data_IF_118869929134
#
_entry.id   IF_118869929134
#
_cell.length_a   1.000
_cell.length_b   1.000
_cell.length_c   1.000
_cell.angle_alpha   90.00
_cell.angle_beta   90.00
_cell.angle_gamma   90.00
#
_symmetry.space_group_name_H-M   'P 1'
#
loop_
_entity.id
_entity.type
_entity.pdbx_description
1 polymer ?
#
# COMPACT_ATOMS: atom_id res chain seq x y z
N UNK A 1 -6.00 40.97 -33.50
CA UNK A 1 -5.97 40.08 -34.94
C UNK A 1 -5.90 38.71 -34.94
N UNK A 2 -7.18 37.83 -34.59
CA UNK A 2 -6.29 36.93 -34.73
C UNK A 2 -5.95 35.67 -35.88
N UNK A 3 -4.82 35.08 -35.37
CA UNK A 3 -4.48 33.74 -36.27
C UNK A 3 -4.94 32.50 -35.84
N UNK A 4 -6.05 31.89 -36.12
CA UNK A 4 -5.94 30.47 -35.22
C UNK A 4 -5.37 29.79 -36.35
N UNK A 5 -3.92 29.23 -36.12
CA UNK A 5 -3.57 27.91 -37.03
C UNK A 5 -4.88 26.88 -36.87
N UNK A 6 -5.00 26.68 -38.21
CA UNK A 6 -6.41 25.64 -38.52
C UNK A 6 -4.85 24.26 -39.21
N UNK A 7 -4.58 23.01 -38.25
CA UNK A 7 -4.02 21.76 -38.68
C UNK A 7 -4.81 21.14 -39.31
N UNK A 8 -5.28 20.91 -40.70
CA UNK A 8 -6.07 19.75 -41.67
C UNK A 8 -5.15 18.57 -41.23
N UNK A 9 -5.74 17.62 -40.44
CA UNK A 9 -5.04 16.36 -40.26
C UNK A 9 -5.62 15.31 -41.09
N UNK A 10 -5.39 14.77 -42.43
CA UNK A 10 -5.46 14.19 -43.49
C UNK A 10 -5.24 12.71 -42.99
N UNK A 11 -6.52 12.39 -42.70
CA UNK A 11 -6.71 10.84 -42.77
C UNK A 11 -6.64 10.23 -44.05
N UNK A 12 -5.10 9.68 -44.39
CA UNK A 12 -5.59 8.48 -45.28
C UNK A 12 -6.44 7.39 -45.12
N UNK A 13 -7.22 7.36 -45.53
CA UNK A 13 -8.34 5.50 -45.33
C UNK A 13 -7.34 4.72 -46.48
N UNK A 14 -6.81 4.04 -45.81
CA UNK A 14 -6.17 2.36 -47.01
C UNK A 14 -7.69 2.17 -47.84
N UNK A 15 -8.08 2.05 -48.61
CA UNK A 15 -8.92 1.48 -49.21
C UNK A 15 -8.38 0.09 -49.57
N UNK A 16 -8.47 -0.79 -49.28
CA UNK A 16 -7.70 -2.57 -49.43
C UNK A 16 -9.35 -2.58 -50.28
N UNK A 17 -8.54 -2.54 -51.99
CA UNK A 17 -9.48 -3.03 -52.92
C UNK A 17 -8.80 -4.73 -52.56
N UNK A 18 -10.11 -5.29 -52.60
CA UNK A 18 -9.69 -7.13 -52.94
C UNK A 18 -9.77 -7.35 -54.12
N UNK A 19 -9.52 -8.52 -54.70
CA UNK A 19 -9.54 -8.31 -56.36
C UNK A 19 -10.81 -7.80 -56.92
N UNK A 20 -11.18 -7.25 -58.00
CA UNK A 20 -12.50 -6.64 -58.17
C UNK A 20 -12.75 -7.72 -59.50
N UNK A 21 -12.07 -9.02 -59.61
CA UNK A 21 -12.72 -10.27 -60.43
C UNK A 21 -11.66 -11.36 -60.84
N UNK A 22 -11.88 -12.72 -61.57
CA UNK A 22 -11.41 -13.74 -61.76
C UNK A 22 -10.88 -13.36 -63.49
N UNK A 23 -9.61 -13.94 -63.65
CA UNK A 23 -8.91 -13.50 -64.81
C UNK A 23 -9.50 -14.71 -65.02
N UNK A 24 -9.75 -15.12 -66.64
CA UNK A 24 -10.02 -16.15 -66.99
C UNK A 24 -9.56 -15.87 -69.11
N UNK A 25 -8.63 -17.03 -69.42
CA UNK A 25 -8.06 -17.43 -70.65
C UNK A 25 -8.51 -18.52 -71.38
N UNK A 26 -9.61 -18.77 -72.47
CA UNK A 26 -9.69 -19.44 -72.94
C UNK A 26 -9.38 -19.39 -74.69
N UNK A 27 -9.04 -20.66 -75.40
CA UNK A 27 -8.59 -20.85 -76.72
C UNK A 27 -10.24 -21.31 -77.45
N UNK A 28 -10.78 -20.68 -78.40
CA UNK A 28 -12.20 -20.46 -78.81
C UNK A 28 -12.15 -21.37 -80.19
N UNK A 29 -13.29 -22.37 -80.26
CA UNK A 29 -13.75 -23.06 -81.33
C UNK A 29 -14.65 -22.51 -81.82
N UNK A 30 -15.14 -23.02 -83.24
CA UNK A 30 -16.36 -23.65 -83.95
C UNK A 30 -17.23 -24.91 -83.41
N UNK A 31 -18.04 -25.24 -83.78
CA UNK A 31 -18.64 -25.77 -83.64
C UNK A 31 -18.32 -27.61 -84.56
N UNK A 32 -17.35 -27.16 -85.07
CA UNK A 32 -16.41 -28.16 -85.64
C UNK A 32 -15.01 -28.43 -85.73
N UNK A 33 -14.69 -27.54 -84.16
CA UNK A 33 -13.41 -28.06 -83.54
C UNK A 33 -12.09 -26.73 -84.24
N UNK A 34 -12.72 -25.74 -85.13
CA UNK A 34 -11.65 -25.45 -85.93
C UNK A 34 -11.21 -23.95 -85.22
N UNK A 35 -10.39 -23.77 -85.09
CA UNK A 35 -9.88 -22.14 -84.17
C UNK A 35 -10.45 -21.00 -84.57
N UNK A 36 -10.75 -20.42 -83.69
CA UNK A 36 -11.34 -18.63 -84.29
C UNK A 36 -10.46 -18.11 -83.97
N UNK A 37 -9.87 -17.41 -85.40
CA UNK A 37 -8.98 -16.02 -85.04
C UNK A 37 -9.48 -14.90 -86.07
N UNK A 38 -8.68 -14.18 -85.05
CA UNK A 38 -8.88 -12.76 -85.41
C UNK A 38 -10.75 -12.30 -85.41
N UNK A 39 -11.55 -12.97 -84.90
CA UNK A 39 -13.15 -13.17 -85.07
C UNK A 39 -13.60 -12.31 -83.76
N UNK A 40 -14.88 -11.68 -83.73
CA UNK A 40 -15.86 -11.35 -82.89
C UNK A 40 -16.80 -12.27 -82.50
N UNK A 41 -16.70 -12.42 -80.85
CA UNK A 41 -17.40 -13.41 -80.20
C UNK A 41 -17.42 -12.65 -79.11
N UNK A 42 -18.80 -13.01 -78.46
CA UNK A 42 -19.42 -12.75 -77.33
C UNK A 42 -19.31 -13.97 -76.55
N UNK A 43 -18.94 -14.01 -75.13
CA UNK A 43 -18.61 -14.77 -73.80
C UNK A 43 -19.79 -14.40 -72.71
N UNK A 44 -20.66 -15.24 -72.37
CA UNK A 44 -21.06 -15.12 -70.88
C UNK A 44 -20.58 -16.19 -70.33
N UNK A 45 -20.53 -15.60 -68.85
CA UNK A 45 -20.44 -16.52 -67.80
C UNK A 45 -21.64 -16.07 -67.00
N UNK A 46 -21.80 -17.21 -66.39
CA UNK A 46 -22.81 -17.53 -65.44
C UNK A 46 -22.07 -18.53 -64.01
N UNK A 47 -22.00 -17.61 -62.60
CA UNK A 47 -21.76 -18.26 -61.60
C UNK A 47 -23.05 -18.50 -61.21
N UNK A 48 -23.46 -20.14 -60.75
CA UNK A 48 -24.16 -21.26 -59.88
C UNK A 48 -23.84 -21.50 -58.76
N UNK A 49 -24.45 -21.44 -57.86
CA UNK A 49 -24.74 -22.07 -56.36
C UNK A 49 -25.40 -23.33 -56.14
N UNK A 50 -24.42 -23.68 -55.12
CA UNK A 50 -25.00 -25.13 -54.69
C UNK A 50 -25.48 -26.02 -55.66
N UNK A 51 -25.72 -27.42 -54.78
CA UNK A 51 -26.42 -28.40 -55.68
C UNK A 51 -27.69 -28.02 -56.47
N UNK A 52 -28.51 -27.60 -56.75
CA UNK A 52 -29.28 -26.98 -57.47
C UNK A 52 -28.79 -26.69 -58.99
N UNK A 53 -27.57 -25.56 -58.59
CA UNK A 53 -27.40 -24.50 -59.75
C UNK A 53 -28.16 -23.68 -59.98
N UNK A 54 -28.08 -22.72 -58.98
CA UNK A 54 -28.97 -21.41 -58.73
C UNK A 54 -28.18 -20.43 -59.70
N UNK A 55 -28.74 -19.69 -60.31
CA UNK A 55 -27.92 -18.36 -60.97
C UNK A 55 -27.71 -17.59 -60.25
N UNK A 56 -26.48 -16.80 -59.47
CA UNK A 56 -26.42 -15.75 -58.25
C UNK A 56 -26.03 -14.70 -59.40
N UNK A 57 -25.19 -14.74 -60.59
CA UNK A 57 -24.54 -13.94 -61.17
C UNK A 57 -24.34 -14.57 -62.38
N UNK A 58 -24.54 -13.15 -63.82
CA UNK A 58 -24.47 -13.67 -65.31
C UNK A 58 -23.72 -12.40 -65.62
N UNK A 59 -23.24 -12.46 -66.61
CA UNK A 59 -22.46 -10.84 -67.17
C UNK A 59 -21.84 -11.74 -69.01
N UNK A 60 -21.92 -10.93 -69.48
CA UNK A 60 -21.18 -10.85 -71.06
C UNK A 60 -20.39 -10.01 -71.60
N UNK A 61 -19.43 -10.68 -72.27
CA UNK A 61 -18.32 -10.01 -72.86
C UNK A 61 -18.05 -10.18 -74.15
N UNK A 62 -17.80 -8.90 -75.22
CA UNK A 62 -17.60 -9.22 -76.58
C UNK A 62 -16.73 -8.21 -76.36
N UNK A 63 -15.65 -9.59 -77.32
CA UNK A 63 -14.31 -9.22 -77.61
C UNK A 63 -13.73 -9.90 -78.99
N UNK A 64 -12.79 -9.75 -79.87
CA UNK A 64 -12.39 -10.29 -80.77
C UNK A 64 -11.21 -11.80 -80.04
N UNK A 65 -11.20 -12.91 -80.75
CA UNK A 65 -9.64 -13.64 -81.02
C UNK A 65 -8.70 -13.01 -81.23
N UNK A 66 -7.38 -13.61 -80.58
CA UNK A 66 -6.39 -13.08 -81.70
C UNK A 66 -5.69 -13.86 -82.36
N UNK A 67 -4.66 -13.78 -82.83
CA UNK A 67 -4.09 -14.52 -84.28
C UNK A 67 -3.94 -15.71 -83.71
N UNK A 68 -4.24 -16.22 -82.40
CA UNK A 68 -3.87 -17.87 -82.04
C UNK A 68 -4.98 -18.53 -81.29
N UNK A 69 -6.28 -17.72 -81.41
CA UNK A 69 -7.70 -17.88 -81.36
C UNK A 69 -8.27 -17.45 -79.58
N UNK A 70 -7.26 -17.33 -78.91
CA UNK A 70 -7.14 -16.75 -77.10
C UNK A 70 -8.00 -15.84 -77.71
N UNK A 71 -9.04 -15.86 -76.06
CA UNK A 71 -9.18 -14.45 -75.27
C UNK A 71 -9.00 -14.32 -74.08
N UNK A 72 -8.40 -13.20 -73.31
CA UNK A 72 -8.40 -13.22 -72.27
C UNK A 72 -9.54 -11.82 -71.40
N UNK A 73 -10.28 -12.64 -70.42
CA UNK A 73 -11.42 -11.67 -69.91
C UNK A 73 -11.34 -11.33 -68.67
N UNK A 74 -12.17 -10.72 -67.64
CA UNK A 74 -11.85 -10.81 -66.17
C UNK A 74 -13.18 -10.63 -66.03
N UNK A 75 -13.88 -11.97 -65.40
CA UNK A 75 -15.45 -12.35 -64.98
C UNK A 75 -15.30 -11.37 -63.95
N UNK A 76 -16.42 -10.77 -64.01
CA UNK A 76 -16.98 -9.34 -63.16
C UNK A 76 -16.49 -7.74 -63.57
N UNK A 77 -15.65 -8.23 -64.57
CA UNK A 77 -15.90 -6.71 -65.40
C UNK A 77 -16.91 -6.51 -66.54
N UNK A 78 -17.61 -7.41 -67.01
CA UNK A 78 -18.53 -7.42 -68.24
C UNK A 78 -19.69 -6.56 -67.80
N UNK A 79 -20.71 -7.08 -69.06
CA UNK A 79 -21.87 -6.45 -69.41
C UNK A 79 -22.93 -6.78 -68.32
N UNK A 80 -23.29 -6.61 -67.54
CA UNK A 80 -24.12 -7.22 -66.01
C UNK A 80 -25.76 -7.81 -66.83
N UNK A 81 -26.17 -8.96 -66.83
CA UNK A 81 -27.18 -9.30 -67.34
C UNK A 81 -28.05 -9.35 -66.06
N UNK A 82 -27.17 -9.98 -64.46
CA UNK A 82 -28.18 -10.38 -63.53
C UNK A 82 -27.25 -10.73 -62.11
N UNK A 83 -27.46 -10.59 -60.91
CA UNK A 83 -26.91 -10.38 -59.76
C UNK A 83 -25.88 -9.05 -59.63
N UNK A 84 -24.98 -9.40 -58.74
CA UNK A 84 -23.66 -8.28 -58.23
C UNK A 84 -22.68 -9.41 -57.93
N UNK A 85 -21.61 -9.26 -59.10
CA UNK A 85 -20.64 -9.88 -58.22
C UNK A 85 -19.92 -9.22 -57.19
N UNK A 86 -20.10 -8.48 -56.66
CA UNK A 86 -19.43 -7.88 -55.27
C UNK A 86 -20.26 -8.55 -54.09
N UNK A 87 -21.02 -8.74 -54.28
CA UNK A 87 -22.35 -9.56 -53.35
C UNK A 87 -22.46 -10.99 -52.94
N UNK A 88 -21.75 -11.46 -54.30
CA UNK A 88 -21.59 -13.14 -54.00
C UNK A 88 -21.36 -13.69 -53.24
N UNK A 89 -21.93 -14.75 -52.33
CA UNK A 89 -21.54 -15.04 -51.36
C UNK A 89 -20.40 -16.82 -50.82
N UNK A 90 -19.78 -16.25 -51.82
CA UNK A 90 -18.45 -17.40 -51.28
C UNK A 90 -18.14 -18.19 -50.79
N UNK A 91 -18.67 -18.48 -49.10
CA UNK A 91 -18.66 -18.85 -48.08
C UNK A 91 -19.37 -19.91 -47.96
N UNK A 92 -20.75 -19.57 -48.49
CA UNK A 92 -21.39 -20.20 -48.00
C UNK A 92 -21.76 -21.63 -48.71
N UNK A 93 -22.02 -22.08 -49.89
CA UNK A 93 -21.94 -23.25 -50.44
C UNK A 93 -20.79 -23.47 -52.26
N UNK A 94 -20.87 -24.49 -52.37
CA UNK A 94 -20.38 -24.28 -54.01
C UNK A 94 -20.82 -23.81 -54.82
N UNK A 95 -19.94 -22.90 -55.35
CA UNK A 95 -20.01 -22.50 -56.75
C UNK A 95 -19.32 -22.82 -57.74
N UNK A 96 -19.90 -22.72 -59.10
CA UNK A 96 -19.52 -23.11 -60.09
C UNK A 96 -19.81 -21.98 -61.37
N UNK A 97 -18.81 -22.34 -62.39
CA UNK A 97 -18.82 -21.55 -63.59
C UNK A 97 -19.64 -22.27 -64.59
N UNK A 98 -20.19 -21.71 -65.56
CA UNK A 98 -20.92 -21.66 -66.67
C UNK A 98 -20.40 -20.92 -67.81
N UNK A 99 -19.76 -21.37 -68.66
CA UNK A 99 -19.72 -20.60 -70.02
C UNK A 99 -20.49 -21.18 -71.28
N UNK A 100 -20.62 -19.89 -71.95
CA UNK A 100 -21.61 -19.95 -72.88
C UNK A 100 -21.05 -19.03 -74.03
N UNK A 101 -20.99 -19.54 -75.73
CA UNK A 101 -19.99 -18.80 -76.47
C UNK A 101 -20.76 -18.52 -78.19
N UNK A 102 -21.25 -17.47 -78.43
CA UNK A 102 -21.60 -16.66 -79.16
C UNK A 102 -20.88 -16.70 -80.23
N UNK A 103 -20.63 -17.54 -81.19
CA UNK A 103 -19.17 -16.51 -82.95
C UNK A 103 -20.74 -16.28 -84.07
N UNK A 104 -21.82 -16.19 -83.23
CA UNK A 104 -22.69 -15.72 -84.78
C UNK A 104 -23.68 -16.37 -84.86
N UNK A 105 -24.25 -17.90 -84.48
CA UNK A 105 -25.08 -18.62 -84.86
C UNK A 105 -25.78 -18.67 -82.95
N UNK A 106 -25.59 -17.97 -82.38
CA UNK A 106 -26.08 -18.06 -80.55
C UNK A 106 -25.50 -18.46 -80.10
N UNK A 107 -26.08 -18.17 -78.71
CA UNK A 107 -25.00 -19.03 -77.78
C UNK A 107 -24.77 -20.57 -77.27
N UNK A 108 -23.68 -21.08 -77.56
CA UNK A 108 -23.39 -22.07 -77.29
C UNK A 108 -23.05 -22.54 -76.35
N UNK A 109 -23.23 -23.73 -75.38
CA UNK A 109 -22.67 -24.09 -73.89
C UNK A 109 -21.69 -24.72 -74.09
N UNK A 110 -20.47 -24.05 -73.82
CA UNK A 110 -18.90 -24.63 -73.63
C UNK A 110 -19.18 -25.49 -71.75
N UNK A 111 -19.83 -25.52 -70.87
CA UNK A 111 -19.84 -26.85 -69.71
C UNK A 111 -20.04 -25.51 -68.57
N UNK A 112 -20.03 -26.85 -67.72
CA UNK A 112 -19.77 -25.92 -66.20
C UNK A 112 -18.98 -26.52 -65.21
N UNK A 113 -17.93 -26.21 -64.63
CA UNK A 113 -16.94 -25.97 -63.94
C UNK A 113 -17.31 -25.56 -62.47
N UNK A 114 -16.72 -26.43 -61.40
CA UNK A 114 -16.71 -26.38 -59.64
C UNK A 114 -15.52 -25.02 -60.29
N UNK A 115 -15.61 -23.92 -59.19
CA UNK A 115 -14.68 -23.44 -58.52
C UNK A 115 -13.94 -24.51 -57.42
N UNK A 116 -12.63 -24.64 -57.82
CA UNK A 116 -11.87 -25.29 -56.66
C UNK A 116 -11.20 -24.18 -55.63
N UNK A 117 -11.16 -24.29 -54.74
CA UNK A 117 -10.30 -23.76 -53.14
C UNK A 117 -8.99 -23.72 -54.08
N UNK A 118 -8.75 -22.18 -53.43
CA UNK A 118 -7.13 -21.80 -53.66
C UNK A 118 -6.68 -22.13 -52.50
N UNK A 119 -4.91 -22.95 -52.90
CA UNK A 119 -4.58 -23.08 -51.58
C UNK A 119 -4.10 -22.29 -50.13
N UNK A 120 -3.99 -21.17 -50.95
CA UNK A 120 -3.63 -19.92 -49.92
C UNK A 120 -5.07 -19.46 -49.33
N UNK A 121 -6.25 -19.74 -50.02
CA UNK A 121 -7.80 -20.13 -49.56
C UNK A 121 -8.24 -20.85 -48.63
N UNK A 122 -7.58 -22.15 -48.63
CA UNK A 122 -7.85 -23.16 -47.75
C UNK A 122 -7.06 -22.64 -46.50
N UNK A 123 -5.67 -21.75 -46.34
CA UNK A 123 -5.19 -21.38 -45.56
C UNK A 123 -5.95 -20.19 -44.82
N UNK A 124 -6.80 -19.50 -45.38
CA UNK A 124 -7.65 -18.53 -44.80
C UNK A 124 -8.61 -18.95 -43.91
N UNK A 125 -9.34 -19.93 -44.04
CA UNK A 125 -10.08 -20.54 -43.89
C UNK A 125 -9.55 -20.89 -42.24
N UNK A 126 -8.46 -21.06 -42.33
CA UNK A 126 -8.15 -21.14 -40.41
C UNK A 126 -7.52 -19.65 -39.88
N UNK A 127 -8.04 -18.66 -40.80
CA UNK A 127 -7.47 -17.07 -40.52
C UNK A 127 -8.46 -16.56 -39.46
N UNK A 128 -7.84 -16.62 -38.24
CA UNK A 128 -8.28 -16.21 -37.05
C UNK A 128 -9.37 -15.06 -37.10
N UNK A 129 -10.57 -14.59 -37.27
CA UNK A 129 -11.37 -13.99 -36.85
C UNK A 129 -12.30 -13.85 -35.50
N UNK A 130 -12.32 -14.89 -35.02
CA UNK A 130 -12.95 -15.47 -33.68
C UNK A 130 -11.44 -16.65 -33.38
N UNK A 131 -11.86 -17.02 -31.84
CA UNK A 131 -10.89 -18.16 -31.33
C UNK A 131 -12.32 -18.98 -31.40
N UNK A 132 -12.32 -19.56 -32.53
CA UNK A 132 -13.56 -20.42 -32.82
C UNK A 132 -12.35 -22.11 -32.71
N UNK A 133 -13.32 -23.07 -31.51
CA UNK A 133 -12.38 -24.34 -31.22
C UNK A 133 -11.36 -24.39 -30.60
N UNK A 134 -11.76 -23.28 -29.30
CA UNK A 134 -11.25 -23.46 -28.01
C UNK A 134 -12.04 -24.57 -27.31
N UNK A 135 -12.03 -25.73 -27.53
CA UNK A 135 -12.67 -26.63 -26.86
C UNK A 135 -12.72 -26.47 -25.36
N UNK A 136 -12.32 -26.00 -24.75
CA UNK A 136 -12.11 -25.82 -23.30
C UNK A 136 -12.37 -24.36 -23.17
N UNK A 137 -13.02 -23.69 -23.94
CA UNK A 137 -13.63 -22.33 -23.47
C UNK A 137 -15.42 -22.71 -23.19
N UNK A 138 -16.43 -22.37 -22.26
CA UNK A 138 -17.62 -22.10 -21.87
C UNK A 138 -18.06 -20.78 -21.78
N UNK A 139 -18.53 -20.21 -22.80
CA UNK A 139 -19.50 -18.74 -22.83
C UNK A 139 -20.44 -18.71 -22.33
N UNK A 140 -21.30 -18.96 -21.14
CA UNK A 140 -22.86 -18.76 -20.78
C UNK A 140 -23.27 -17.09 -20.55
N UNK A 141 -24.04 -16.82 -20.55
CA UNK A 141 -24.84 -15.26 -20.98
C UNK A 141 -24.16 -14.40 -20.48
N UNK A 142 -23.36 -14.53 -19.43
CA UNK A 142 -22.86 -13.59 -18.47
C UNK A 142 -21.19 -14.03 -18.24
N UNK A 143 -21.22 -15.49 -17.98
CA UNK A 143 -19.90 -16.19 -17.99
C UNK A 143 -18.73 -15.88 -18.68
N UNK A 144 -17.76 -16.09 -18.80
CA UNK A 144 -16.43 -16.34 -19.21
C UNK A 144 -15.80 -17.42 -18.54
N UNK A 145 -15.74 -18.67 -19.28
CA UNK A 145 -14.71 -19.55 -18.45
C UNK A 145 -14.03 -20.17 -19.90
N UNK A 146 -12.70 -19.95 -19.69
CA UNK A 146 -11.56 -20.76 -20.68
C UNK A 146 -10.27 -21.59 -19.72
N UNK A 147 -10.35 -22.87 -20.20
CA UNK A 147 -9.20 -23.89 -19.79
C UNK A 147 -10.19 -25.47 -19.64
N UNK A 148 -9.58 -26.39 -19.16
CA UNK A 148 -9.98 -27.57 -18.85
C UNK A 148 -10.72 -27.79 -17.73
N UNK A 149 -12.27 -27.87 -17.52
CA UNK A 149 -12.81 -28.36 -16.35
C UNK A 149 -13.03 -26.56 -15.70
N UNK A 150 -12.62 -25.65 -16.51
CA UNK A 150 -13.08 -23.91 -15.98
C UNK A 150 -14.63 -23.88 -15.63
N UNK A 151 -15.38 -23.59 -14.66
CA UNK A 151 -16.56 -23.06 -14.62
C UNK A 151 -17.41 -24.44 -14.94
N UNK A 152 -16.98 -26.11 -14.41
CA UNK A 152 -17.83 -27.24 -14.86
C UNK A 152 -19.18 -27.17 -13.89
N UNK A 153 -19.07 -27.04 -12.89
CA UNK A 153 -20.71 -26.68 -11.85
C UNK A 153 -21.32 -26.02 -12.17
N UNK A 154 -20.79 -24.96 -12.70
CA UNK A 154 -21.84 -23.23 -12.63
C UNK A 154 -22.96 -23.31 -13.55
N UNK A 155 -24.22 -23.03 -12.84
CA UNK A 155 -25.47 -23.26 -13.30
C UNK A 155 -26.15 -21.98 -14.29
N UNK A 156 -25.11 -21.22 -14.99
CA UNK A 156 -25.82 -20.68 -16.09
C UNK A 156 -26.12 -18.80 -15.97
N UNK A 157 -25.94 -18.34 -15.12
CA UNK A 157 -26.06 -17.17 -14.34
C UNK A 157 -25.35 -16.19 -13.45
N UNK A 158 -24.13 -16.36 -13.33
CA UNK A 158 -23.37 -15.68 -12.61
C UNK A 158 -22.58 -14.40 -12.31
N UNK A 159 -22.14 -14.46 -13.46
CA UNK A 159 -21.30 -13.25 -14.41
C UNK A 159 -19.78 -13.84 -13.80
N UNK A 160 -19.57 -14.94 -13.62
CA UNK A 160 -17.86 -15.23 -13.28
C UNK A 160 -16.88 -14.94 -14.50
N UNK A 161 -15.93 -14.71 -14.52
CA UNK A 161 -14.41 -14.68 -15.36
C UNK A 161 -13.67 -15.85 -14.95
N UNK A 162 -13.45 -16.89 -15.41
CA UNK A 162 -12.34 -17.80 -15.09
C UNK A 162 -11.57 -18.39 -16.15
N UNK A 163 -10.20 -18.56 -15.69
CA UNK A 163 -8.83 -18.16 -16.64
C UNK A 163 -7.98 -19.63 -16.15
N UNK A 164 -8.03 -20.65 -16.77
CA UNK A 164 -7.14 -21.66 -16.85
C UNK A 164 -7.78 -23.04 -16.32
N UNK A 165 -6.74 -24.27 -15.97
CA UNK A 165 -7.71 -25.37 -15.50
C UNK A 165 -8.01 -25.72 -14.19
N UNK A 166 -9.26 -26.23 -14.50
CA UNK A 166 -9.59 -26.61 -13.30
C UNK A 166 -10.24 -24.98 -12.80
N UNK A 167 -9.94 -23.57 -12.74
CA UNK A 167 -10.36 -22.61 -12.17
C UNK A 167 -12.14 -22.38 -12.30
N UNK A 168 -12.82 -22.50 -10.79
CA UNK A 168 -13.98 -22.64 -10.51
C UNK A 168 -14.43 -23.43 -10.78
N UNK A 169 -13.89 -24.58 -10.54
CA UNK A 169 -14.28 -25.92 -11.46
C UNK A 169 -16.05 -26.14 -10.51
N UNK A 170 -15.66 -26.14 -9.03
CA UNK A 170 -16.34 -26.42 -8.47
C UNK A 170 -18.13 -25.62 -8.11
N UNK A 171 -17.73 -24.16 -8.83
CA UNK A 171 -18.79 -23.29 -8.46
C UNK A 171 -20.04 -23.27 -9.06
N UNK A 172 -21.30 -23.25 -7.66
CA UNK A 172 -22.65 -24.16 -8.28
C UNK A 172 -23.38 -22.98 -8.34
N UNK A 173 -23.52 -21.88 -7.38
CA UNK A 173 -24.64 -20.53 -7.33
C UNK A 173 -23.56 -19.29 -7.22
N UNK A 174 -22.47 -19.38 -7.11
CA UNK A 174 -21.03 -18.02 -6.23
C UNK A 174 -21.28 -17.13 -7.63
N UNK A 175 -21.68 -15.80 -7.27
CA UNK A 175 -21.87 -14.78 -8.69
C UNK A 175 -20.49 -14.00 -8.44
N UNK A 176 -19.96 -13.32 -9.39
CA UNK A 176 -19.62 -11.98 -9.97
C UNK A 176 -17.83 -12.31 -9.42
N UNK A 177 -17.31 -13.46 -9.37
CA UNK A 177 -15.80 -14.06 -9.22
C UNK A 177 -14.85 -13.93 -10.38
N UNK A 178 -13.81 -13.26 -10.22
CA UNK A 178 -12.50 -13.47 -11.16
C UNK A 178 -11.72 -14.75 -10.78
N UNK A 179 -11.30 -15.73 -11.53
CA UNK A 179 -10.80 -16.78 -11.20
C UNK A 179 -9.32 -16.84 -12.42
N UNK A 180 -8.43 -16.49 -11.84
CA UNK A 180 -6.89 -16.59 -13.34
C UNK A 180 -5.79 -17.16 -12.24
N UNK A 181 -5.90 -18.42 -13.21
CA UNK A 181 -4.62 -19.00 -12.93
C UNK A 181 -5.33 -20.96 -12.60
N UNK A 182 -4.04 -21.82 -12.98
CA UNK A 182 -4.92 -23.30 -12.43
C UNK A 182 -4.96 -23.43 -11.17
N UNK A 183 -6.61 -24.31 -11.26
CA UNK A 183 -6.86 -24.29 -9.83
C UNK A 183 -7.47 -23.53 -9.13
N UNK A 184 -7.43 -22.23 -9.25
CA UNK A 184 -8.02 -20.67 -8.61
C UNK A 184 -9.07 -20.78 -8.44
N UNK A 185 -10.04 -20.60 -7.43
CA UNK A 185 -11.10 -20.60 -6.46
C UNK A 185 -11.65 -21.95 -6.85
N UNK A 186 -10.74 -23.66 -7.02
CA UNK A 186 -11.41 -24.39 -7.32
C UNK A 186 -12.62 -25.12 -6.09
N UNK A 187 -12.66 -25.06 -5.13
CA UNK A 187 -13.34 -25.45 -4.08
C UNK A 187 -14.66 -24.65 -3.76
N UNK A 188 -14.69 -23.29 -4.75
CA UNK A 188 -15.65 -22.55 -4.09
C UNK A 188 -17.06 -22.75 -4.47
N UNK A 189 -18.23 -22.66 -3.30
CA UNK A 189 -19.43 -23.63 -3.78
C UNK A 189 -20.15 -22.11 -4.33
N UNK A 190 -20.43 -21.48 -3.38
CA UNK A 190 -21.34 -20.07 -2.77
C UNK A 190 -20.76 -19.34 -2.62
N UNK A 191 -19.74 -18.61 -2.76
CA UNK A 191 -18.94 -17.50 -2.42
C UNK A 191 -18.95 -16.55 -3.65
N UNK A 192 -19.27 -15.46 -3.19
CA UNK A 192 -19.38 -14.15 -4.11
C UNK A 192 -18.54 -12.88 -3.92
N UNK A 193 -18.51 -12.79 -5.43
CA UNK A 193 -17.40 -10.96 -5.44
C UNK A 193 -15.69 -11.45 -5.24
N UNK A 194 -15.56 -12.61 -5.39
CA UNK A 194 -13.92 -12.77 -5.05
C UNK A 194 -13.06 -12.46 -6.48
N UNK A 195 -11.84 -11.44 -6.45
CA UNK A 195 -11.29 -11.29 -7.56
C UNK A 195 -9.46 -12.30 -6.88
N UNK A 196 -9.39 -13.20 -7.79
CA UNK A 196 -8.28 -14.10 -7.36
C UNK A 196 -7.54 -14.25 -8.86
N UNK A 197 -6.00 -14.02 -8.44
CA UNK A 197 -4.87 -14.26 -9.49
C UNK A 197 -3.86 -15.47 -9.02
N UNK A 198 -3.33 -16.51 -9.25
CA UNK A 198 -2.46 -16.65 -8.94
C UNK A 198 -2.37 -18.41 -8.84
N UNK A 199 -2.03 -19.58 -9.21
CA UNK A 199 -2.11 -20.65 -9.24
C UNK A 199 -2.14 -21.39 -8.12
N UNK A 200 -3.82 -22.11 -7.79
CA UNK A 200 -3.99 -22.59 -6.58
C UNK A 200 -4.52 -21.25 -5.56
N UNK A 201 -4.63 -20.05 -5.70
CA UNK A 201 -5.35 -19.11 -4.57
C UNK A 201 -6.34 -19.34 -4.78
N UNK A 202 -6.89 -19.27 -3.35
CA UNK A 202 -8.06 -19.61 -2.85
C UNK A 202 -8.25 -20.68 -2.62
N UNK A 203 -7.80 -22.10 -3.42
CA UNK A 203 -8.00 -22.99 -3.45
C UNK A 203 -9.38 -24.23 -3.09
N UNK A 204 -9.37 -23.78 -1.36
CA UNK A 204 -10.25 -24.09 -0.63
C UNK A 204 -11.52 -23.98 -0.73
N UNK A 205 -11.71 -22.09 -0.50
CA UNK A 205 -12.83 -21.62 -0.11
C UNK A 205 -14.32 -22.55 -0.75
N UNK A 206 -15.15 -21.80 0.26
CA UNK A 206 -16.23 -22.60 -0.01
C UNK A 206 -17.44 -21.74 -0.27
N UNK A 207 -17.66 -21.09 0.74
CA UNK A 207 -18.45 -19.70 0.67
C UNK A 207 -17.58 -18.63 1.02
N UNK A 208 -16.60 -18.36 1.33
CA UNK A 208 -15.77 -17.34 1.30
C UNK A 208 -16.26 -16.21 0.12
N UNK A 209 -16.86 -14.75 0.61
CA UNK A 209 -16.96 -13.96 -0.17
C UNK A 209 -16.19 -12.41 -0.32
N UNK A 210 -16.16 -11.55 -1.04
CA UNK A 210 -15.45 -10.35 -1.17
C UNK A 210 -13.72 -10.67 -0.97
N UNK A 211 -13.53 -11.12 -1.34
CA UNK A 211 -11.87 -11.44 -1.07
C UNK A 211 -11.20 -10.86 -1.88
N UNK A 212 -9.69 -10.97 -1.88
CA UNK A 212 -8.96 -10.31 -3.39
C UNK A 212 -7.75 -11.19 -2.86
N UNK A 213 -7.09 -12.08 -3.64
CA UNK A 213 -5.79 -12.68 -3.84
C UNK A 213 -4.96 -12.87 -4.38
N UNK A 214 -4.27 -12.33 -5.01
CA UNK A 214 -2.91 -12.12 -6.22
C UNK A 214 -2.11 -12.53 -5.20
N UNK A 215 -1.35 -14.21 -5.84
CA UNK A 215 -0.14 -14.65 -5.85
C UNK A 215 -0.46 -16.10 -5.79
N UNK A 216 0.90 -16.71 -6.09
CA UNK A 216 0.63 -18.73 -6.20
C UNK A 216 0.40 -19.01 -4.50
N UNK A 217 -0.90 -19.42 -4.43
CA UNK A 217 -1.29 -20.33 -3.35
C UNK A 217 -1.32 -18.77 -2.22
N UNK A 218 -1.84 -18.19 -2.43
CA UNK A 218 -2.44 -16.80 -1.80
C UNK A 218 -3.94 -17.07 -0.76
N UNK A 219 -4.05 -16.76 0.02
CA UNK A 219 -5.45 -17.51 1.00
C UNK A 219 -5.80 -19.17 0.65
N UNK A 220 -4.79 -20.16 -0.05
CA UNK A 220 -5.17 -21.75 -0.05
C UNK A 220 -5.85 -21.95 0.74
N UNK A 221 -6.03 -22.24 1.99
CA UNK A 221 -6.82 -23.03 2.95
C UNK A 221 -7.97 -21.72 3.43
N UNK A 222 -8.28 -20.57 3.11
CA UNK A 222 -9.41 -19.88 3.37
C UNK A 222 -10.57 -20.77 2.93
N UNK A 223 -11.34 -21.27 3.56
CA UNK A 223 -12.86 -21.85 3.67
C UNK A 223 -14.35 -20.93 3.31
N UNK A 224 -14.11 -20.06 4.53
CA UNK A 224 -15.39 -19.23 4.89
C UNK A 224 -15.16 -17.63 4.64
N UNK A 225 -13.60 -17.32 5.16
CA UNK A 225 -13.48 -15.55 5.51
C UNK A 225 -13.55 -15.12 4.47
N UNK A 226 -13.96 -13.71 4.51
CA UNK A 226 -14.84 -12.61 4.25
C UNK A 226 -13.53 -11.42 4.02
N UNK A 227 -13.61 -10.82 2.90
CA UNK A 227 -13.39 -9.07 2.91
C UNK A 227 -11.58 -9.36 3.51
N UNK A 228 -10.44 -10.34 2.81
CA UNK A 228 -9.77 -10.46 3.21
C UNK A 228 -8.51 -9.94 1.62
N UNK A 229 -7.84 -8.76 2.01
CA UNK A 229 -6.70 -9.15 0.80
C UNK A 229 -5.59 -9.79 1.39
N UNK A 230 -4.99 -10.32 -0.13
CA UNK A 230 -3.36 -11.53 0.05
C UNK A 230 -2.87 -11.05 -1.23
N UNK A 231 -1.48 -11.03 -1.32
CA UNK A 231 -0.67 -10.23 -2.13
C UNK A 231 0.93 -11.12 -1.46
N UNK A 232 0.79 -11.47 -3.15
CA UNK A 232 2.27 -12.54 -2.83
C UNK A 232 2.33 -13.57 -2.98
N UNK A 233 3.43 -14.49 -3.16
CA UNK A 233 3.38 -16.25 -2.98
C UNK A 233 3.02 -16.59 -1.28
N UNK A 234 1.98 -17.20 -1.71
CA UNK A 234 1.54 -17.80 0.03
C UNK A 234 1.11 -16.98 0.84
N UNK A 235 1.08 -15.54 0.25
CA UNK A 235 0.09 -14.29 1.35
C UNK A 235 -1.25 -14.96 2.09
N UNK A 236 -0.92 -14.96 3.75
CA UNK A 236 -2.30 -15.52 4.22
C UNK A 236 -2.53 -16.70 4.04
N UNK A 237 -1.88 -17.48 3.73
CA UNK A 237 -2.20 -18.84 3.36
C UNK A 237 -2.73 -19.82 4.23
N UNK A 238 -3.05 -19.88 5.41
CA UNK A 238 -4.09 -20.06 6.55
C UNK A 238 -4.78 -18.91 7.19
N UNK A 239 -5.01 -18.10 5.87
CA UNK A 239 -5.81 -17.09 7.10
C UNK A 239 -7.55 -18.01 6.64
N UNK A 240 -8.31 -17.32 7.64
CA UNK A 240 -10.21 -17.86 7.81
C UNK A 240 -10.80 -16.87 8.25
N UNK A 241 -10.11 -16.30 8.97
CA UNK A 241 -10.66 -14.88 9.35
C UNK A 241 -11.40 -13.77 8.62
N UNK A 242 -12.02 -12.86 8.70
CA UNK A 242 -13.01 -11.50 8.41
C UNK A 242 -11.73 -10.37 7.84
N UNK A 243 -11.84 -10.00 7.05
CA UNK A 243 -11.47 -8.43 7.22
C UNK A 243 -9.63 -8.63 7.04
N UNK A 244 -8.92 -9.55 6.96
CA UNK A 244 -7.51 -9.17 6.93
C UNK A 244 -7.18 -9.01 6.07
N UNK A 245 -5.63 -7.81 5.84
CA UNK A 245 -4.54 -7.76 5.14
C UNK A 245 -3.03 -8.71 5.26
N UNK A 246 -2.90 -9.12 4.27
CA UNK A 246 -1.43 -9.77 4.03
C UNK A 246 -1.06 -9.39 2.59
N UNK A 247 0.15 -8.70 2.79
CA UNK A 247 1.08 -8.68 2.06
C UNK A 247 2.36 -9.17 2.05
N UNK A 248 2.64 -10.07 1.44
CA UNK A 248 4.37 -10.93 1.97
C UNK A 248 4.39 -11.88 0.73
N UNK A 249 5.89 -12.24 0.78
CA UNK A 249 5.96 -13.99 -0.22
C UNK A 249 6.18 -14.79 0.29
N UNK A 250 5.57 -15.10 1.66
CA UNK A 250 5.27 -15.70 2.17
C UNK A 250 4.05 -16.36 2.98
N UNK A 251 4.06 -17.61 3.98
CA UNK A 251 2.86 -18.24 4.60
C UNK A 251 3.34 -17.75 6.18
N UNK A 252 4.46 -17.10 6.58
CA UNK A 252 4.38 -16.79 7.91
C UNK A 252 3.36 -15.71 8.70
N UNK A 253 3.75 -15.84 9.96
CA UNK A 253 2.75 -15.31 10.93
C UNK A 253 3.20 -13.74 11.09
N UNK A 254 4.22 -13.09 10.60
CA UNK A 254 4.72 -11.64 10.43
C UNK A 254 4.72 -11.66 9.57
N UNK A 255 3.85 -10.98 7.95
CA UNK A 255 4.12 -10.78 6.96
C UNK A 255 4.57 -9.17 7.18
N UNK A 256 5.56 -9.18 5.63
CA UNK A 256 6.06 -7.64 5.41
C UNK A 256 4.53 -6.15 6.34
N UNK A 257 3.81 -6.29 5.42
CA UNK A 257 2.82 -5.78 5.72
C UNK A 257 1.29 -6.92 6.16
N UNK A 258 0.57 -6.03 7.14
CA UNK A 258 -0.45 -7.25 7.98
C UNK A 258 -1.33 -6.15 8.25
N UNK A 259 -2.66 -5.82 8.17
CA UNK A 259 -3.80 -5.28 8.70
C UNK A 259 -5.26 -6.19 9.08
N UNK A 260 -5.63 -5.24 9.25
CA UNK A 260 -7.12 -5.63 10.35
C UNK A 260 -8.14 -4.84 10.04
N UNK A 261 -9.44 -4.98 9.07
CA UNK A 261 -10.24 -3.98 8.97
C UNK A 261 -11.28 -4.01 9.86
N UNK A 262 -11.56 -5.04 10.68
CA UNK A 262 -12.76 -5.07 11.71
C UNK A 262 -12.96 -4.12 12.17
N UNK A 263 -14.41 -3.84 12.32
CA UNK A 263 -14.62 -2.47 12.60
C UNK A 263 -14.37 -2.33 14.15
N UNK A 264 -14.29 -1.27 14.73
CA UNK A 264 -13.21 -1.14 16.14
C UNK A 264 -12.35 -1.51 16.43
N UNK A 265 -11.30 -2.46 15.29
CA UNK A 265 -9.71 -3.04 15.77
C UNK A 265 -8.86 -2.94 14.64
N UNK A 266 -9.44 -1.35 13.78
CA UNK A 266 -8.80 -1.17 12.60
C UNK A 266 -7.45 -0.78 12.78
N UNK A 267 -6.15 -1.74 12.03
CA UNK A 267 -4.63 -1.54 12.51
C UNK A 267 -3.99 -2.15 10.86
N UNK A 268 -3.09 -1.53 10.49
CA UNK A 268 -2.19 -1.72 10.22
C UNK A 268 -0.55 -2.16 10.57
N UNK A 269 -0.20 -3.33 10.64
CA UNK A 269 1.06 -3.62 11.28
C UNK A 269 2.03 -3.89 9.82
N UNK A 270 3.17 -3.13 10.18
CA UNK A 270 4.52 -3.17 9.39
C UNK A 270 5.54 -3.65 9.89
N UNK A 271 6.25 -5.07 9.40
CA UNK A 271 6.77 -5.79 10.28
C UNK A 271 8.40 -5.65 9.82
N UNK A 272 8.31 -5.07 9.15
CA UNK A 272 10.06 -4.48 8.51
C UNK A 272 10.06 -2.93 8.83
N UNK A 273 11.10 -2.23 8.57
CA UNK A 273 11.66 -0.75 8.60
C UNK A 273 10.59 -0.30 7.69
N UNK A 274 9.91 0.67 7.78
CA UNK A 274 9.35 1.61 7.34
C UNK A 274 10.06 3.26 7.03
N UNK A 275 10.31 3.28 5.71
CA UNK A 275 11.04 4.03 5.83
C UNK A 275 10.06 5.33 4.59
N UNK A 276 10.50 6.44 5.28
CA UNK A 276 9.21 7.50 4.33
C UNK A 276 10.11 8.79 4.38
N UNK A 277 10.47 8.95 3.24
CA UNK A 277 11.48 10.43 1.89
C UNK A 277 10.35 11.16 1.66
N UNK A 278 10.72 11.96 1.35
CA UNK A 278 10.40 13.35 0.66
C UNK A 278 11.51 14.09 -0.41
N UNK A 279 10.68 13.35 -1.81
CA UNK A 279 12.02 14.36 -2.53
C UNK A 279 11.92 16.02 -3.33
N UNK A 280 10.09 16.78 -1.87
CA UNK A 280 10.53 17.92 -1.61
C UNK A 280 11.00 19.04 -1.08
N UNK A 281 12.05 19.64 -1.68
CA UNK A 281 12.71 20.67 -1.06
C UNK A 281 11.31 21.59 -0.01
N UNK A 282 10.37 21.32 -0.19
CA UNK A 282 9.34 22.24 0.81
C UNK A 282 9.57 21.32 2.87
N UNK A 283 9.82 21.86 3.55
CA UNK A 283 10.38 21.26 4.85
C UNK A 283 9.17 20.79 5.10
N UNK A 284 9.42 19.00 5.15
CA UNK A 284 9.14 17.63 6.07
C UNK A 284 8.71 16.70 5.35
N UNK A 285 9.21 15.69 5.88
CA UNK A 285 8.63 14.51 5.62
C UNK A 285 7.60 14.49 6.74
N UNK A 286 6.43 14.19 6.89
CA UNK A 286 5.78 13.82 7.93
C UNK A 286 4.52 12.12 7.55
N UNK A 287 5.27 11.94 8.43
CA UNK A 287 4.05 10.56 8.91
C UNK A 287 2.84 11.55 9.48
N UNK A 288 2.05 11.76 8.63
CA UNK A 288 0.59 12.11 8.48
C UNK A 288 -0.39 11.17 9.19
N UNK A 289 -0.79 10.57 9.90
CA UNK A 289 -2.20 9.73 10.47
C UNK A 289 -3.35 10.51 10.41
N UNK A 290 -3.97 10.66 9.37
CA UNK A 290 -5.11 11.34 9.38
C UNK A 290 -6.50 10.06 9.16
N UNK A 291 -7.55 10.89 9.59
CA UNK A 291 -9.25 10.17 9.66
C UNK A 291 -10.02 11.28 9.95
N UNK A 292 -10.67 11.28 9.09
CA UNK A 292 -11.77 12.59 8.94
C UNK A 292 -12.62 11.99 9.88
N UNK A 293 -13.11 12.21 11.19
CA UNK A 293 -14.05 11.38 12.06
C UNK A 293 -14.05 12.28 13.46
N UNK A 294 -15.23 12.30 13.62
CA UNK A 294 -15.05 12.95 15.45
C UNK A 294 -14.85 12.44 16.27
N UNK A 295 -13.71 11.54 16.54
CA UNK A 295 -12.76 11.54 17.86
C UNK A 295 -11.50 10.75 17.11
N UNK A 296 -10.63 12.22 16.43
CA UNK A 296 -9.11 12.28 16.44
C UNK A 296 -8.36 10.79 16.32
N UNK A 297 -7.42 11.38 15.81
CA UNK A 297 -5.80 10.32 15.70
C UNK A 297 -5.17 10.74 16.45
N UNK A 298 -4.44 9.43 17.13
CA UNK A 298 -3.48 9.42 17.55
C UNK A 298 -2.22 9.08 17.58
N UNK A 299 -1.04 8.57 17.98
CA UNK A 299 0.14 7.73 18.03
C UNK A 299 0.26 7.68 20.03
N UNK A 300 -0.25 6.37 20.06
CA UNK A 300 -0.88 5.77 21.71
C UNK A 300 0.30 4.71 22.05
N UNK A 301 0.99 5.44 22.71
CA UNK A 301 1.76 4.59 23.79
C UNK A 301 1.67 4.08 25.26
N UNK A 302 1.15 2.45 25.64
CA UNK A 302 0.43 2.21 26.75
C UNK A 302 1.13 1.12 27.25
N UNK A 303 1.74 0.98 28.72
CA UNK A 303 2.19 -0.19 29.30
C UNK A 303 1.14 -0.27 30.40
N UNK A 304 0.45 -1.50 30.92
CA UNK A 304 -0.89 -2.08 31.79
C UNK A 304 -0.40 -2.71 32.92
N UNK A 305 0.81 -2.84 33.47
CA UNK A 305 1.55 -2.87 34.72
C UNK A 305 1.07 -2.46 35.66
N UNK A 306 0.28 -2.58 36.88
CA UNK A 306 -0.15 -1.85 37.93
C UNK A 306 1.20 -2.66 39.13
N UNK A 307 1.84 -3.07 38.68
CA UNK A 307 2.75 -3.53 40.01
C UNK A 307 3.99 -2.77 39.97
N UNK A 308 4.32 -1.71 39.45
CA UNK A 308 5.28 -1.02 39.58
C UNK A 308 6.67 -0.81 38.68
N UNK A 309 6.26 -1.42 37.80
CA UNK A 309 7.63 -1.57 36.98
C UNK A 309 7.03 -1.16 35.64
N UNK A 310 6.59 -0.20 35.50
CA UNK A 310 6.34 0.77 33.79
C UNK A 310 7.57 1.00 32.88
N UNK A 311 8.66 -0.12 32.91
CA UNK A 311 9.87 0.58 32.18
C UNK A 311 9.67 0.60 30.61
N UNK A 312 9.61 1.80 29.83
CA UNK A 312 10.06 2.08 28.58
C UNK A 312 11.16 2.25 27.88
N UNK A 313 11.84 0.76 27.42
CA UNK A 313 12.96 1.10 27.17
C UNK A 313 12.86 1.40 25.21
N UNK A 314 12.78 2.66 24.92
CA UNK A 314 13.38 3.11 23.43
C UNK A 314 14.63 2.87 23.42
N UNK A 315 15.31 1.54 22.56
CA UNK A 315 16.24 1.57 22.53
C UNK A 315 16.73 2.25 20.98
N UNK A 316 17.67 3.23 21.35
CA UNK A 316 18.35 3.66 19.76
C UNK A 316 19.71 2.96 20.26
N UNK A 317 20.16 2.30 18.91
CA UNK A 317 21.38 1.76 18.61
C UNK A 317 22.87 2.51 18.96
N UNK A 318 23.02 1.79 20.16
CA UNK A 318 24.23 2.78 20.74
C UNK A 318 24.96 2.95 20.16
N UNK A 319 25.16 2.82 18.84
CA UNK A 319 26.83 2.72 17.91
C UNK A 319 26.78 4.29 17.00
N UNK A 320 25.28 5.07 17.20
CA UNK A 320 25.87 6.53 16.45
C UNK A 320 25.05 7.29 17.67
N UNK A 321 24.20 7.50 18.78
CA UNK A 321 23.88 8.41 19.13
C UNK A 321 25.10 9.32 19.99
N UNK A 322 25.19 9.99 19.45
CA UNK A 322 26.42 11.40 19.76
C UNK A 322 25.75 12.30 20.61
N UNK A 323 25.99 13.35 21.21
CA UNK A 323 25.94 14.50 22.02
C UNK A 323 24.95 15.08 21.21
N UNK A 324 24.32 15.49 19.82
CA UNK A 324 23.73 15.91 18.82
C UNK A 324 22.32 15.34 18.62
N UNK A 325 22.60 14.06 19.32
CA UNK A 325 21.19 13.24 19.18
C UNK A 325 20.02 13.73 19.61
N UNK A 326 18.91 13.92 19.42
CA UNK A 326 17.58 14.67 20.23
C UNK A 326 16.29 13.64 19.77
N UNK A 327 15.75 13.19 20.84
CA UNK A 327 14.38 12.47 21.06
C UNK A 327 13.26 13.70 21.11
N UNK A 328 12.54 13.86 20.43
CA UNK A 328 10.84 14.89 20.83
C UNK A 328 10.04 14.42 20.95
N UNK A 329 9.18 14.88 21.72
CA UNK A 329 7.69 14.28 22.30
C UNK A 329 6.84 15.22 21.83
N UNK A 330 6.23 15.84 20.85
CA UNK A 330 5.78 17.02 20.93
C UNK A 330 4.05 17.06 20.64
N UNK A 331 3.50 18.34 21.33
CA UNK A 331 2.15 18.75 21.51
C UNK A 331 1.83 19.98 20.25
N UNK A 332 0.50 19.53 19.61
CA UNK A 332 0.82 20.18 18.06
C UNK A 332 0.56 22.24 18.62
N UNK A 333 -0.08 22.63 20.32
CA UNK A 333 -0.37 23.82 20.69
C UNK A 333 0.41 24.40 21.32
N UNK A 334 1.45 23.60 22.14
CA UNK A 334 2.62 23.88 22.77
C UNK A 334 4.03 24.02 22.72
N UNK A 335 4.01 23.50 21.69
CA UNK A 335 5.48 23.20 21.35
C UNK A 335 6.33 21.85 21.85
N UNK A 336 7.51 21.23 21.57
CA UNK A 336 8.46 20.24 22.51
C UNK A 336 7.92 19.96 23.72
N UNK A 337 7.31 18.84 24.13
CA UNK A 337 6.90 18.51 25.47
C UNK A 337 8.21 18.18 26.49
N UNK A 338 8.91 16.82 25.73
CA UNK A 338 9.64 16.41 26.19
C UNK A 338 11.09 16.33 24.87
N UNK A 339 12.24 16.25 25.11
CA UNK A 339 13.05 16.63 24.48
C UNK A 339 14.45 15.68 24.99
N UNK A 340 14.77 14.32 24.94
CA UNK A 340 15.70 13.92 25.10
C UNK A 340 17.19 13.75 24.00
N UNK A 341 18.42 14.18 24.67
CA UNK A 341 19.50 14.25 24.12
C UNK A 341 20.41 13.31 24.00
N UNK A 342 20.99 12.75 23.53
CA UNK A 342 22.13 11.69 22.97
C UNK A 342 23.40 11.78 24.26
N UNK A 343 22.89 13.05 24.38
CA UNK A 343 24.24 13.53 25.67
C UNK A 343 23.53 13.06 27.45
N UNK A 344 22.15 12.60 27.52
CA UNK A 344 21.78 12.15 28.21
C UNK A 344 20.27 13.43 29.52
N UNK A 345 20.49 14.32 28.32
CA UNK A 345 19.84 15.62 28.62
C UNK A 345 18.39 15.33 28.54
N UNK A 346 17.38 15.54 29.42
CA UNK A 346 16.05 15.56 29.17
C UNK A 346 15.56 16.63 29.27
N UNK A 347 14.73 17.47 28.41
CA UNK A 347 14.47 19.12 28.83
C UNK A 347 13.17 18.69 28.73
N UNK A 348 11.94 19.39 29.33
CA UNK A 348 10.75 18.99 29.33
C UNK A 348 10.02 20.60 29.94
N UNK A 349 9.26 21.44 28.54
CA UNK A 349 8.81 22.45 28.19
C UNK A 349 7.44 22.51 29.05
N UNK A 350 7.50 23.07 30.12
CA UNK A 350 5.95 22.83 31.13
C UNK A 350 6.74 22.34 32.44
N UNK A 351 5.67 22.56 33.62
CA UNK A 351 6.11 21.57 34.97
C UNK A 351 6.21 20.33 34.72
N UNK A 352 7.71 20.05 35.07
CA UNK A 352 8.35 18.86 35.40
C UNK A 352 7.19 18.35 36.61
N UNK A 353 7.12 17.59 36.45
CA UNK A 353 6.42 17.21 38.38
C UNK A 353 6.70 16.13 38.21
N UNK A 354 8.01 15.99 38.77
CA UNK A 354 8.78 15.07 39.12
C UNK A 354 7.90 14.37 40.39
N UNK A 355 7.12 13.26 40.53
CA UNK A 355 6.12 13.07 41.43
C UNK A 355 6.95 11.96 42.34
N UNK A 356 8.15 11.78 42.35
CA UNK A 356 9.35 11.10 43.74
C UNK A 356 10.53 11.74 42.99
N UNK A 357 10.56 12.97 43.79
CA UNK A 357 12.02 13.36 44.72
C UNK A 357 11.39 14.09 45.78
N UNK A 358 10.99 13.98 47.40
CA UNK A 358 10.65 14.09 48.52
C UNK A 358 10.37 15.55 48.56
N UNK A 359 9.44 16.36 48.14
CA UNK A 359 8.89 17.85 48.93
C UNK A 359 9.21 18.01 50.12
N UNK A 360 10.22 18.92 50.13
CA UNK A 360 9.47 19.87 51.94
C UNK A 360 9.68 21.19 51.53
N UNK A 361 8.17 21.39 51.86
CA UNK A 361 7.77 22.51 52.92
C UNK A 361 6.31 23.20 51.67
N UNK A 362 5.87 24.21 52.42
CA UNK A 362 4.25 23.78 51.72
C UNK A 362 4.13 25.71 52.03
N UNK A 363 4.99 26.25 50.90
CA UNK A 363 4.89 27.22 50.32
C UNK A 363 5.33 27.54 49.05
N UNK A 364 4.98 27.80 48.01
CA UNK A 364 5.14 27.68 46.57
C UNK A 364 6.38 29.01 46.00
N UNK A 365 7.30 28.47 46.63
CA UNK A 365 8.18 29.80 46.33
C UNK A 365 8.95 28.68 45.63
N UNK A 366 9.75 29.35 44.54
CA UNK A 366 11.19 28.51 43.73
C UNK A 366 12.42 28.82 44.55
N UNK A 367 12.86 27.14 44.50
CA UNK A 367 14.10 27.38 45.18
C UNK A 367 15.27 27.87 44.18
N UNK A 368 16.01 28.84 43.92
CA UNK A 368 16.88 29.83 42.82
C UNK A 368 18.31 29.21 43.32
N UNK A 369 18.30 29.52 44.13
CA UNK A 369 20.02 29.02 44.69
C UNK A 369 19.93 28.22 45.60
N UNK A 370 21.07 26.93 45.72
CA UNK A 370 21.45 25.80 46.68
C UNK A 370 22.64 26.08 47.29
N UNK A 371 23.21 26.68 48.18
CA UNK A 371 24.55 26.40 48.92
C UNK A 371 24.79 25.57 49.71
N UNK A 372 25.64 24.73 49.42
CA UNK A 372 25.97 23.78 50.63
C UNK A 372 27.91 23.88 51.01
N UNK A 373 27.74 23.63 52.73
CA UNK A 373 28.83 23.94 53.15
C UNK A 373 28.31 23.20 53.72
N UNK A 374 29.92 22.46 54.11
CA UNK A 374 30.14 21.26 55.21
C UNK A 374 31.57 21.47 55.91
N UNK A 375 31.25 21.07 57.57
CA UNK A 375 32.78 20.90 58.35
C UNK A 375 32.41 20.39 59.74
N UNK A 376 33.30 20.64 60.47
CA UNK A 376 33.24 19.45 61.97
C UNK A 376 32.74 20.87 62.91
N UNK A 377 32.35 20.33 64.09
CA UNK A 377 31.91 21.01 65.33
C UNK A 377 33.22 21.47 65.94
N UNK A 378 33.33 22.01 67.31
CA UNK A 378 34.49 21.60 68.15
C UNK A 378 33.40 22.63 69.25
N UNK A 379 34.61 22.31 70.86
CA UNK A 379 33.85 22.96 72.26
C UNK A 379 34.79 24.17 72.43
N UNK A 380 34.32 25.40 72.40
CA UNK A 380 35.61 26.49 72.55
C UNK A 380 35.87 26.47 74.02
N UNK A 381 36.75 27.20 74.14
CA UNK A 381 37.74 27.10 76.10
C UNK A 381 36.73 27.31 77.18
N UNK A 382 35.21 27.63 77.12
CA UNK A 382 34.19 28.21 77.95
C UNK A 382 33.42 27.27 78.27
N UNK A 383 33.32 26.01 77.56
CA UNK A 383 32.24 25.15 77.44
C UNK A 383 31.84 25.31 76.49
N UNK A 384 31.09 26.23 75.81
CA UNK A 384 29.93 25.72 75.13
C UNK A 384 30.33 25.15 73.66
N UNK A 385 29.40 24.39 72.81
CA UNK A 385 29.40 23.71 71.93
C UNK A 385 29.91 25.42 70.99
N UNK A 386 30.42 25.30 69.87
CA UNK A 386 30.25 26.16 68.77
C UNK A 386 30.97 25.47 67.33
N UNK A 387 30.32 25.87 66.43
CA UNK A 387 30.94 25.76 65.33
C UNK A 387 32.07 27.50 64.34
N UNK A 388 33.05 26.75 63.82
CA UNK A 388 34.13 28.12 63.01
C UNK A 388 32.96 28.92 62.52
N UNK A 389 33.37 30.90 62.53
CA UNK A 389 32.63 31.43 61.76
C UNK A 389 32.69 31.20 60.15
N UNK A 390 31.78 30.45 60.08
CA UNK A 390 31.82 30.09 58.42
C UNK A 390 31.73 31.58 57.69
N UNK A 391 32.94 31.80 56.99
CA UNK A 391 32.79 33.39 56.21
C UNK A 391 31.86 32.87 55.09
N UNK A 392 30.88 33.85 54.75
CA UNK A 392 29.64 33.56 53.24
C UNK A 392 29.88 33.61 52.84
N UNK A 393 29.38 32.73 51.80
CA UNK A 393 30.48 31.76 50.75
C UNK A 393 30.18 32.78 49.46
N UNK A 394 30.57 33.07 48.53
CA UNK A 394 30.56 33.62 47.49
C UNK A 394 29.42 33.50 46.61
N UNK A 395 28.23 34.54 46.67
CA UNK A 395 26.93 34.55 46.21
C UNK A 395 25.74 34.98 47.26
N UNK A 396 26.21 34.81 48.52
CA UNK A 396 25.62 34.96 49.39
C UNK A 396 24.93 36.68 49.84
N UNK A 397 24.12 37.27 49.47
CA UNK A 397 23.39 38.43 49.47
C UNK A 397 22.63 38.32 50.78
N UNK A 398 22.93 39.23 52.21
CA UNK A 398 22.06 38.98 53.37
C UNK A 398 20.53 40.01 52.90
N UNK A 399 20.32 40.48 51.64
CA UNK A 399 19.30 40.86 51.66
C UNK A 399 18.25 40.05 51.39
N UNK A 400 18.43 38.77 50.88
CA UNK A 400 17.68 37.78 50.15
C UNK A 400 17.00 37.06 51.18
N UNK A 401 15.75 36.14 51.06
CA UNK A 401 14.93 35.25 52.14
C UNK A 401 15.90 33.59 51.47
N UNK A 402 16.44 33.24 52.71
CA UNK A 402 16.94 32.06 52.50
C UNK A 402 16.36 30.34 53.72
N UNK A 403 15.86 29.60 52.89
CA UNK A 403 15.56 28.27 53.99
C UNK A 403 17.03 27.83 54.36
N UNK A 404 16.84 27.84 55.75
CA UNK A 404 18.06 26.73 55.96
C UNK A 404 18.10 25.96 56.44
N UNK A 405 18.54 24.55 56.25
CA UNK A 405 18.38 23.15 56.16
C UNK A 405 20.12 23.00 56.94
N UNK A 406 19.63 22.25 58.07
CA UNK A 406 20.92 21.79 59.01
C UNK A 406 20.69 20.49 59.33
N UNK A 407 22.49 19.64 58.95
CA UNK A 407 22.16 18.82 59.35
C UNK A 407 23.13 18.07 60.49
N UNK A 408 23.36 17.17 61.62
CA UNK A 408 24.97 17.26 62.16
C UNK A 408 24.66 15.55 62.39
N UNK A 409 25.75 14.87 61.65
CA UNK A 409 25.84 13.83 61.98
C UNK A 409 26.59 13.45 63.49
N UNK A 410 25.68 12.31 64.24
CA UNK A 410 25.92 12.41 65.58
C UNK A 410 26.91 11.05 65.50
N UNK A 411 28.23 10.94 66.20
CA UNK A 411 29.39 10.54 66.74
C UNK A 411 28.66 8.85 66.88
N UNK A 412 29.00 7.91 66.10
CA UNK A 412 28.47 6.87 65.91
C UNK A 412 28.62 6.05 67.34
N UNK A 413 28.05 5.69 68.41
CA UNK A 413 28.25 4.65 69.49
C UNK A 413 27.38 5.12 70.61
N UNK A 414 25.64 5.32 70.49
CA UNK A 414 25.01 5.36 71.56
C UNK A 414 23.40 5.43 70.99
N UNK A 415 22.59 3.98 71.19
CA UNK A 415 21.60 3.70 70.75
C UNK A 415 20.50 5.12 70.95
N UNK A 416 19.36 5.38 70.34
CA UNK A 416 18.49 6.62 70.53
C UNK A 416 18.68 7.42 69.54
N UNK A 417 17.99 6.97 68.24
CA UNK A 417 17.64 7.84 67.14
C UNK A 417 16.87 9.38 67.79
N UNK A 418 16.93 10.70 67.80
CA UNK A 418 16.36 11.69 67.88
C UNK A 418 16.47 12.18 66.05
N UNK A 419 15.75 12.21 65.11
CA UNK A 419 15.86 12.56 63.88
C UNK A 419 14.70 13.94 64.31
N UNK A 420 14.86 14.73 65.18
CA UNK A 420 14.59 16.12 65.13
C UNK A 420 14.87 17.11 63.90
N UNK A 421 13.81 17.20 63.43
CA UNK A 421 14.35 18.40 62.13
C UNK A 421 13.61 19.34 62.89
N UNK A 422 14.28 20.40 63.01
CA UNK A 422 13.86 21.61 63.61
C UNK A 422 13.63 22.55 62.02
N UNK A 423 12.91 22.86 61.48
CA UNK A 423 12.29 23.58 60.30
C UNK A 423 12.01 25.21 61.13
N UNK A 424 12.80 26.21 61.09
CA UNK A 424 12.68 27.99 61.73
C UNK A 424 11.54 28.21 60.91
N UNK A 425 10.80 27.98 61.80
CA UNK A 425 9.34 28.57 61.85
C UNK A 425 8.97 29.57 63.47
N UNK A 426 8.78 30.92 63.57
CA UNK A 426 9.03 31.55 64.37
C UNK A 426 8.49 30.74 65.96
N UNK A 427 9.38 31.16 66.81
CA UNK A 427 9.77 30.26 68.06
C UNK A 427 9.06 31.51 68.99
N UNK A 428 8.03 30.77 69.83
CA UNK A 428 7.58 31.54 71.09
C UNK A 428 8.91 30.93 72.55
N UNK A 429 9.02 32.18 73.61
CA UNK A 429 9.81 31.82 74.54
C UNK A 429 9.36 30.60 75.39
N UNK A 430 9.98 29.47 75.03
CA UNK A 430 9.48 28.40 75.66
C UNK A 430 9.78 26.66 75.41
N UNK A 431 10.08 26.88 74.46
CA UNK A 431 10.76 26.04 73.54
C UNK A 431 12.63 25.73 73.68
N UNK A 432 13.03 24.31 74.13
CA UNK A 432 14.40 23.69 73.96
C UNK A 432 15.36 23.87 73.62
N UNK A 433 16.11 24.95 73.57
CA UNK A 433 17.25 25.27 72.74
C UNK A 433 18.56 24.77 72.36
N UNK A 434 18.24 23.62 71.92
CA UNK A 434 19.76 22.65 71.99
C UNK A 434 20.63 23.26 70.39
N UNK A 435 20.27 24.14 69.64
CA UNK A 435 20.91 24.49 68.51
C UNK A 435 19.76 25.59 67.88
N UNK A 436 20.66 26.62 67.20
CA UNK A 436 20.54 27.95 66.84
C UNK A 436 21.29 28.42 66.04
N UNK A 437 21.24 29.13 64.90
CA UNK A 437 21.93 30.00 63.85
C UNK A 437 21.39 30.91 64.10
N UNK A 438 22.67 31.98 64.30
CA UNK A 438 22.20 33.58 64.28
C UNK A 438 23.52 34.19 62.99
N UNK A 439 22.93 34.64 62.69
CA UNK A 439 23.39 35.41 61.31
C UNK A 439 23.67 37.01 61.84
N UNK A 440 24.94 37.27 62.08
CA UNK A 440 25.64 38.21 62.58
C UNK A 440 26.55 39.32 62.05
N UNK A 441 25.96 40.31 61.85
CA UNK A 441 26.59 41.47 61.44
C UNK A 441 27.30 42.26 62.25
N UNK A 442 28.86 42.08 62.56
CA UNK A 442 29.37 43.19 63.44
C UNK A 442 29.78 44.55 63.33
N UNK A 443 29.02 45.83 63.00
CA UNK A 443 29.30 46.82 62.37
C UNK A 443 30.17 47.72 63.24
N UNK A 444 31.18 46.70 64.04
CA UNK A 444 32.49 47.44 64.57
C UNK A 444 33.90 47.11 64.53
N UNK A 445 33.75 45.90 63.62
CA UNK A 445 35.21 45.16 63.40
C UNK A 445 35.07 45.18 61.91
N UNK A 446 36.10 45.86 61.05
CA UNK A 446 36.19 45.83 59.43
C UNK A 446 36.14 43.79 59.08
N UNK A 447 35.81 43.51 58.47
CA UNK A 447 35.20 42.28 57.77
C UNK A 447 35.43 40.88 58.31
N UNK A 448 34.43 40.73 58.61
CA UNK A 448 33.27 39.28 57.85
C UNK A 448 32.56 39.12 58.34
N UNK A 449 31.74 39.30 57.26
CA UNK A 449 30.20 38.98 57.77
C UNK A 449 30.62 37.35 57.89
N UNK A 450 29.51 36.27 59.08
CA UNK A 450 30.09 35.25 59.17
C UNK A 450 28.49 34.42 59.36
N UNK A 451 28.37 33.19 59.09
CA UNK A 451 27.15 32.23 59.79
C UNK A 451 27.43 31.53 61.22
N UNK A 452 27.07 31.82 62.51
CA UNK A 452 27.50 31.16 63.73
C UNK A 452 26.54 30.40 63.62
N UNK A 453 26.70 28.51 63.75
CA UNK A 453 26.30 28.15 64.90
C UNK A 453 26.89 27.73 66.25
N UNK A 454 25.28 27.95 66.72
CA UNK A 454 25.80 27.47 68.18
C UNK A 454 25.12 26.40 68.90
N UNK A 455 25.59 25.27 69.14
CA UNK A 455 25.28 24.37 69.54
C UNK A 455 25.32 23.92 70.83
N UNK A 456 24.07 23.74 72.36
CA UNK A 456 24.48 23.77 73.56
C UNK A 456 24.61 22.64 74.02
N UNK A 457 24.37 21.49 73.05
CA UNK A 457 24.30 19.88 73.68
C UNK A 457 25.51 19.64 73.69
N UNK A 458 26.15 19.14 74.64
CA UNK A 458 27.77 18.42 74.27
C UNK A 458 27.76 16.87 73.62
N UNK A 459 26.64 16.55 73.41
CA UNK A 459 27.15 14.80 73.15
C UNK A 459 27.28 15.41 71.24
N UNK A 460 27.15 16.41 70.39
CA UNK A 460 27.31 16.94 69.39
C UNK A 460 29.18 17.05 69.04
N UNK A 461 29.83 17.48 69.74
CA UNK A 461 31.37 18.11 69.54
C UNK A 461 32.02 17.08 68.90
N UNK A 462 32.84 17.60 67.91
CA UNK A 462 33.20 16.88 67.01
C UNK A 462 32.27 15.96 65.92
N UNK A 463 31.59 16.60 65.50
CA UNK A 463 30.25 15.84 64.79
C UNK A 463 30.73 16.72 63.25
N UNK A 464 30.31 15.95 62.12
CA UNK A 464 30.08 16.31 60.78
C UNK A 464 29.09 17.28 60.77
N UNK A 465 29.48 18.34 60.22
CA UNK A 465 27.78 18.94 60.33
C UNK A 465 27.81 19.44 58.77
N UNK A 466 26.00 19.54 57.71
CA UNK A 466 26.12 19.59 56.71
C UNK A 466 25.21 20.67 56.88
N UNK A 467 25.65 21.91 56.16
CA UNK A 467 24.52 23.53 56.07
C UNK A 467 24.32 23.64 55.06
N UNK A 468 22.88 23.58 54.84
CA UNK A 468 22.34 23.84 53.15
C UNK A 468 21.58 25.17 53.19
N UNK A 469 21.76 26.14 52.73
CA UNK A 469 21.10 27.25 52.71
C UNK A 469 20.59 27.23 50.86
N UNK A 470 19.29 27.40 51.10
CA UNK A 470 18.22 27.41 50.11
C UNK A 470 17.65 28.61 49.82
N UNK A 471 18.01 29.48 48.64
CA UNK A 471 17.95 30.92 48.46
C UNK A 471 16.47 30.72 47.65
N UNK A 472 15.32 31.50 48.92
CA UNK A 472 13.79 31.46 47.90
C UNK A 472 13.72 32.76 47.14
N UNK A 473 13.34 32.94 46.01
CA UNK A 473 12.68 34.04 44.98
C UNK A 473 11.61 34.20 45.41
#
# INVERSE_FOLDING_TARGET
>A
MKKLFFSMLFFATLVINAQTGINYKVLIKDGGGTVLVSQSVTVQFSILEGAALTNVYQETHTTTTDANGFVILNIGEGTLMSGDYSQIAWGDDEHFLNVQINSGAGLTDMGTTQFMAVPYAKFAENSITKIDNLTDAKAETKSVFVGENSGNADDGNNQNTALGFDALKNNINGLQNVAIGESTLLGNISGDRNTVIGQSAMRRNTTGSNNTAVGEEALYNNTSGQGNIAIGQWAGRNENDDNKLYIDNSSTSDPLIWGDFTDGNEKVKINGNLEVSSTNTSSTPSLNLIHEGVTGARINFSNTDTTNDNLWTLYGDTNDIDANSIFNIFHSNTGNIVTVKGDGKVNVNGDLTVTNTTKIGTSGAAISEVIKLTGTTYRNAVGNVGSNNIPYPSGYNWENTYVVSFKVKQREGGLGGINKYTSLGNYNSGDDQSIYIDLRNDPTTNNTNYIQLNISDPQYEGAEYVLILMKID
#
